data_IF_497491347313
#
_entry.id   IF_497491347313
#
_cell.length_a   1.000
_cell.length_b   1.000
_cell.length_c   1.000
_cell.angle_alpha   90.00
_cell.angle_beta   90.00
_cell.angle_gamma   90.00
#
_symmetry.space_group_name_H-M   'P 1'
#
loop_
_entity.id
_entity.type
_entity.pdbx_description
1 polymer ?
#
# COMPACT_ATOMS: atom_id res chain seq x y z
N UNK A 1 -3.84 28.00 -35.66
CA UNK A 1 -3.05 26.61 -35.02
C UNK A 1 -2.66 25.35 -35.71
N UNK A 2 -1.95 25.21 -36.36
CA UNK A 2 -1.32 23.79 -37.25
C UNK A 2 -1.88 22.85 -36.08
N UNK A 3 -3.19 22.01 -36.59
CA UNK A 3 -3.37 20.64 -35.69
C UNK A 3 -1.99 19.78 -35.45
N UNK A 4 -1.70 19.40 -34.88
CA UNK A 4 -0.58 18.10 -34.46
C UNK A 4 -1.53 16.95 -34.70
N UNK A 5 -0.66 16.39 -36.36
CA UNK A 5 -1.43 15.39 -36.92
C UNK A 5 -0.84 13.65 -36.01
N UNK A 6 -0.63 13.98 -35.09
CA UNK A 6 -0.49 12.79 -33.58
C UNK A 6 -1.82 12.67 -32.72
N UNK A 7 -2.83 13.68 -32.54
CA UNK A 7 -3.63 13.96 -32.29
C UNK A 7 -5.01 13.23 -32.73
N UNK A 8 -5.25 11.84 -31.88
CA UNK A 8 -6.70 11.44 -32.44
C UNK A 8 -7.83 12.22 -31.44
N UNK A 9 -8.72 12.76 -32.74
CA UNK A 9 -10.49 13.66 -32.67
C UNK A 9 -11.36 12.44 -32.14
N UNK A 10 -12.11 12.72 -30.84
CA UNK A 10 -12.94 12.09 -30.31
C UNK A 10 -13.63 12.18 -28.74
N UNK A 11 -14.77 11.35 -28.67
CA UNK A 11 -15.20 11.23 -27.37
C UNK A 11 -14.44 10.25 -26.40
N UNK A 12 -13.69 10.34 -25.36
CA UNK A 12 -13.73 9.95 -24.23
C UNK A 12 -14.03 9.59 -22.85
N UNK A 13 -14.00 8.49 -22.15
CA UNK A 13 -14.66 8.48 -20.77
C UNK A 13 -13.42 8.19 -20.04
N UNK A 14 -12.99 8.50 -19.07
CA UNK A 14 -12.10 8.35 -17.85
C UNK A 14 -12.59 8.74 -16.56
N UNK A 15 -12.27 7.92 -15.66
CA UNK A 15 -12.89 8.29 -14.30
C UNK A 15 -12.42 9.21 -13.48
N UNK A 16 -12.84 10.21 -12.78
CA UNK A 16 -12.34 11.26 -12.39
C UNK A 16 -10.69 11.03 -11.71
N UNK A 17 -10.74 9.75 -10.56
CA UNK A 17 -10.01 9.60 -9.56
C UNK A 17 -8.70 9.24 -10.76
N UNK A 18 -9.05 8.80 -11.81
CA UNK A 18 -7.65 8.66 -12.58
C UNK A 18 -7.00 9.78 -13.53
N UNK A 19 -7.58 11.50 -13.30
CA UNK A 19 -6.79 12.35 -13.74
C UNK A 19 -6.49 12.94 -12.21
N UNK A 20 -4.73 13.42 -12.59
CA UNK A 20 -4.25 14.49 -12.32
C UNK A 20 -4.66 15.91 -11.99
N UNK A 21 -3.85 16.97 -11.63
CA UNK A 21 -4.36 18.38 -11.29
C UNK A 21 -4.20 19.13 -12.89
N UNK A 22 -5.37 19.61 -13.65
CA UNK A 22 -5.71 19.77 -14.84
C UNK A 22 -4.82 21.09 -15.01
N UNK A 23 -3.99 21.48 -15.82
CA UNK A 23 -3.42 22.53 -16.17
C UNK A 23 -4.16 23.04 -17.98
N UNK A 24 -4.07 24.31 -17.61
CA UNK A 24 -4.33 24.78 -18.61
C UNK A 24 -3.28 25.90 -19.40
N UNK A 25 -3.21 25.46 -20.54
CA UNK A 25 -2.11 25.72 -21.92
C UNK A 25 -2.65 26.28 -23.12
N UNK A 26 -2.55 27.85 -22.60
CA UNK A 26 -3.07 28.91 -23.73
C UNK A 26 -4.11 28.66 -24.05
N UNK A 27 -5.01 27.92 -25.15
CA UNK A 27 -6.44 27.97 -25.43
C UNK A 27 -6.34 26.07 -25.08
N UNK A 28 -5.45 24.84 -24.51
CA UNK A 28 -6.26 23.60 -24.32
C UNK A 28 -6.03 23.36 -22.74
N UNK A 29 -6.90 22.47 -22.62
CA UNK A 29 -6.36 21.96 -20.88
C UNK A 29 -6.00 20.67 -21.14
N UNK A 30 -4.81 20.49 -20.19
CA UNK A 30 -3.98 19.84 -20.34
C UNK A 30 -4.81 18.49 -18.93
N UNK A 31 -5.05 17.04 -19.30
CA UNK A 31 -5.83 16.21 -18.60
C UNK A 31 -5.25 15.18 -18.37
N UNK A 32 -3.94 15.35 -17.84
CA UNK A 32 -2.79 14.22 -17.66
C UNK A 32 -3.64 12.99 -17.05
N UNK A 33 -3.31 11.93 -16.70
CA UNK A 33 -3.90 10.75 -16.67
C UNK A 33 -2.62 9.91 -15.40
N UNK A 34 -3.11 9.50 -14.25
CA UNK A 34 -1.81 8.54 -13.40
C UNK A 34 -1.68 6.99 -14.24
N UNK A 35 -2.56 6.74 -15.58
CA UNK A 35 -1.58 5.89 -16.74
C UNK A 35 -1.09 6.00 -17.81
N UNK A 36 -0.36 7.69 -17.46
CA UNK A 36 0.41 7.88 -18.67
C UNK A 36 -0.35 8.44 -19.86
N UNK A 37 -1.77 8.37 -20.44
CA UNK A 37 -2.36 8.94 -21.14
C UNK A 37 -2.60 10.63 -20.69
N UNK A 38 -2.29 11.18 -21.60
CA UNK A 38 -2.39 13.06 -21.29
C UNK A 38 -3.83 13.47 -22.26
N UNK A 39 -4.54 13.87 -22.21
CA UNK A 39 -5.84 14.19 -23.12
C UNK A 39 -5.60 15.66 -22.97
N UNK A 40 -5.92 16.47 -24.12
CA UNK A 40 -5.90 17.84 -24.93
C UNK A 40 -7.57 17.78 -24.80
N UNK A 41 -8.05 18.90 -24.11
CA UNK A 41 -9.12 19.34 -24.53
C UNK A 41 -9.09 20.73 -25.49
N UNK A 42 -8.97 20.86 -26.55
CA UNK A 42 -8.73 21.93 -27.35
C UNK A 42 -10.29 22.90 -27.12
N UNK A 43 -10.31 24.52 -26.85
CA UNK A 43 -10.95 24.99 -26.20
C UNK A 43 -11.59 25.91 -27.25
N UNK A 44 -11.50 25.51 -28.50
CA UNK A 44 -11.88 26.15 -29.97
C UNK A 44 -13.42 26.55 -30.01
N UNK A 45 -13.92 25.36 -29.45
CA UNK A 45 -15.60 25.75 -29.27
C UNK A 45 -16.03 25.86 -28.29
N UNK A 46 -15.63 26.45 -27.33
CA UNK A 46 -15.96 26.98 -26.70
C UNK A 46 -16.07 28.30 -26.60
N UNK A 47 -15.66 28.71 -27.91
CA UNK A 47 -16.14 30.27 -27.98
C UNK A 47 -17.05 30.89 -28.66
N UNK A 48 -17.84 32.06 -28.98
CA UNK A 48 -18.74 31.79 -29.78
C UNK A 48 -18.72 32.70 -30.81
N UNK A 49 -19.33 31.71 -32.05
CA UNK A 49 -18.64 32.19 -32.97
C UNK A 49 -19.93 33.49 -33.66
N UNK A 50 -19.65 34.90 -33.54
CA UNK A 50 -20.23 35.93 -33.64
C UNK A 50 -20.52 35.70 -35.23
N UNK A 51 -21.04 35.49 -36.24
CA UNK A 51 -21.55 35.02 -37.85
C UNK A 51 -20.62 35.48 -38.71
N UNK A 52 -19.51 35.35 -38.09
CA UNK A 52 -17.98 35.47 -39.55
C UNK A 52 -16.92 34.87 -39.16
N UNK A 53 -16.52 34.31 -40.48
CA UNK A 53 -15.49 32.95 -40.18
C UNK A 53 -14.12 33.75 -40.11
N UNK A 54 -14.15 34.98 -39.70
CA UNK A 54 -12.68 35.48 -39.59
C UNK A 54 -11.98 35.96 -38.27
N UNK A 55 -13.18 36.27 -37.25
CA UNK A 55 -13.26 36.91 -36.27
C UNK A 55 -12.71 35.84 -34.89
N UNK A 56 -11.10 36.50 -34.16
CA UNK A 56 -10.34 35.98 -33.42
C UNK A 56 -11.50 35.56 -32.06
N UNK A 57 -11.22 34.06 -31.70
CA UNK A 57 -12.52 33.70 -30.26
C UNK A 57 -12.43 34.90 -29.40
N UNK A 58 -13.51 35.84 -29.04
CA UNK A 58 -13.23 36.51 -28.24
C UNK A 58 -13.42 36.39 -26.78
N UNK A 59 -15.15 35.60 -26.38
CA UNK A 59 -15.10 35.11 -24.88
C UNK A 59 -14.37 33.70 -24.94
N UNK A 60 -14.25 32.80 -24.04
CA UNK A 60 -14.67 31.62 -23.69
C UNK A 60 -15.83 31.16 -23.28
N UNK A 61 -16.80 30.48 -23.53
CA UNK A 61 -17.68 30.09 -22.48
C UNK A 61 -17.26 29.19 -21.14
N UNK A 62 -17.43 30.52 -20.31
CA UNK A 62 -16.87 29.72 -18.84
C UNK A 62 -17.99 29.05 -18.09
N UNK A 63 -19.00 28.51 -18.53
CA UNK A 63 -19.89 27.79 -17.93
C UNK A 63 -19.05 26.68 -17.70
N UNK A 64 -19.05 26.03 -18.94
CA UNK A 64 -18.73 24.41 -19.01
C UNK A 64 -17.23 24.24 -18.11
N UNK A 65 -15.97 25.13 -18.41
CA UNK A 65 -15.00 25.87 -17.09
C UNK A 65 -15.56 25.35 -15.83
N UNK A 66 -16.43 26.40 -15.59
CA UNK A 66 -16.94 26.46 -14.22
C UNK A 66 -17.77 25.01 -13.79
N UNK A 67 -18.67 24.31 -14.65
CA UNK A 67 -19.00 23.25 -14.50
C UNK A 67 -17.62 22.33 -14.09
N UNK A 68 -16.79 21.98 -14.89
CA UNK A 68 -15.46 21.04 -15.05
C UNK A 68 -14.95 21.23 -13.54
N UNK A 69 -14.53 22.93 -13.52
CA UNK A 69 -13.75 23.21 -11.95
C UNK A 69 -14.11 22.50 -10.51
N UNK A 70 -15.50 22.92 -10.79
CA UNK A 70 -17.03 22.25 -9.70
C UNK A 70 -17.23 20.69 -9.69
N UNK A 71 -16.90 20.00 -10.65
CA UNK A 71 -16.80 18.16 -10.51
C UNK A 71 -15.41 17.80 -10.08
N UNK A 72 -14.49 18.54 -10.59
CA UNK A 72 -12.70 18.32 -10.73
C UNK A 72 -12.58 18.76 -8.26
N UNK A 73 -13.41 19.23 -8.25
CA UNK A 73 -13.39 19.58 -6.95
C UNK A 73 -12.97 18.49 -6.20
N UNK A 74 -11.25 18.21 -5.25
CA UNK A 74 -11.54 17.18 -4.01
C UNK A 74 -12.56 17.12 -2.85
N UNK A 75 -13.39 15.86 -3.10
CA UNK A 75 -14.27 15.82 -2.06
C UNK A 75 -13.81 15.64 -0.46
N UNK A 76 -14.21 16.26 -0.14
CA UNK A 76 -14.04 16.58 1.34
C UNK A 76 -14.65 15.60 2.46
N UNK A 77 -15.74 14.85 2.38
CA UNK A 77 -16.25 13.84 2.80
C UNK A 77 -16.19 12.27 2.28
N UNK A 78 -15.82 11.45 2.88
CA UNK A 78 -15.59 10.19 2.66
C UNK A 78 -17.32 9.93 1.74
N UNK A 79 -18.48 9.57 2.40
CA UNK A 79 -19.09 9.63 1.59
C UNK A 79 -19.93 10.06 0.21
N UNK A 80 -19.52 11.31 0.15
CA UNK A 80 -19.21 11.84 -1.39
C UNK A 80 -18.43 11.22 -2.52
N UNK A 81 -17.67 9.92 -2.00
CA UNK A 81 -17.11 9.51 -3.13
C UNK A 81 -17.90 8.68 -4.06
N UNK A 82 -17.91 8.74 -4.98
CA UNK A 82 -18.42 7.82 -6.58
C UNK A 82 -18.65 6.26 -6.04
N UNK A 83 -17.84 5.45 -5.15
CA UNK A 83 -18.20 4.48 -4.36
C UNK A 83 -19.43 3.83 -3.57
N UNK A 84 -19.81 5.24 -3.10
CA UNK A 84 -20.87 4.93 -1.96
C UNK A 84 -22.23 5.16 -2.62
N UNK A 85 -22.28 6.03 -4.47
CA UNK A 85 -23.61 5.89 -5.15
C UNK A 85 -23.13 5.15 -6.28
N UNK A 86 -22.18 4.06 -6.10
CA UNK A 86 -22.14 3.32 -7.84
C UNK A 86 -23.07 2.38 -7.84
N UNK A 87 -23.87 2.06 -7.12
CA UNK A 87 -25.16 1.01 -7.01
C UNK A 87 -26.43 2.02 -7.75
N UNK A 88 -26.37 3.01 -7.37
CA UNK A 88 -27.23 3.46 -7.75
C UNK A 88 -27.09 4.50 -9.01
N UNK A 89 -25.97 5.12 -9.47
CA UNK A 89 -25.67 5.15 -10.41
C UNK A 89 -25.59 4.60 -11.53
N UNK A 90 -25.51 2.71 -11.23
CA UNK A 90 -25.27 1.88 -13.01
C UNK A 90 -26.96 1.26 -12.33
N UNK A 91 -27.79 1.84 -11.62
CA UNK A 91 -28.94 1.17 -12.21
C UNK A 91 -29.74 2.69 -12.38
N UNK A 92 -29.32 3.77 -12.58
CA UNK A 92 -30.28 4.87 -13.23
C UNK A 92 -29.29 4.83 -14.72
N UNK A 93 -28.13 4.04 -15.03
CA UNK A 93 -27.69 3.88 -16.36
C UNK A 93 -28.38 2.38 -17.03
N UNK A 94 -29.43 2.24 -16.30
CA UNK A 94 -30.34 0.54 -17.05
C UNK A 94 -29.34 -0.24 -16.78
N UNK A 95 -28.39 -0.37 -16.08
CA UNK A 95 -27.41 -1.75 -15.76
C UNK A 95 -27.63 -2.52 -14.78
N UNK A 96 -28.07 -3.51 -14.63
CA UNK A 96 -28.67 -4.63 -13.24
C UNK A 96 -27.76 -5.12 -12.92
N UNK A 97 -27.67 -5.09 -12.00
CA UNK A 97 -25.97 -5.29 -10.70
C UNK A 97 -26.67 -6.31 -10.01
N UNK A 98 -27.28 -7.45 -10.61
CA UNK A 98 -27.50 -8.72 -10.09
C UNK A 98 -26.68 -9.06 -9.44
N UNK A 99 -25.85 -8.88 -8.40
CA UNK A 99 -24.62 -9.62 -7.92
C UNK A 99 -25.85 -10.50 -7.47
N UNK A 100 -25.14 -12.09 -7.82
CA UNK A 100 -25.75 -13.05 -7.59
C UNK A 100 -25.83 -13.43 -5.80
N UNK A 101 -26.65 -13.95 -5.01
CA UNK A 101 -25.63 -13.43 -3.30
C UNK A 101 -24.97 -14.43 -3.41
N UNK A 102 -24.51 -15.23 -3.90
CA UNK A 102 -23.52 -16.59 -4.02
C UNK A 102 -22.23 -16.53 -3.87
N UNK A 103 -22.12 -14.93 -4.12
CA UNK A 103 -20.79 -14.58 -4.68
C UNK A 103 -20.69 -12.86 -3.94
N UNK A 104 -20.71 -12.67 -2.48
CA UNK A 104 -20.55 -11.32 -1.96
C UNK A 104 -19.02 -11.11 -2.07
N UNK A 105 -18.53 -10.18 -2.67
CA UNK A 105 -17.05 -10.08 -2.78
C UNK A 105 -15.97 -9.55 -1.78
N UNK A 106 -16.95 -9.04 -0.39
CA UNK A 106 -16.61 -8.29 0.68
C UNK A 106 -16.15 -9.53 1.72
N UNK A 107 -16.86 -10.86 1.36
CA UNK A 107 -16.32 -12.46 2.04
C UNK A 107 -15.44 -13.21 1.51
N UNK A 108 -14.68 -12.43 -0.17
CA UNK A 108 -13.44 -13.26 -0.19
C UNK A 108 -12.72 -13.86 0.28
N UNK A 109 -11.89 -12.71 1.26
CA UNK A 109 -11.00 -12.80 2.04
C UNK A 109 -11.37 -13.13 3.87
N UNK A 110 -11.11 -14.07 4.30
CA UNK A 110 -11.27 -14.63 5.58
C UNK A 110 -9.93 -14.89 6.33
N UNK A 111 -9.55 -14.24 7.35
CA UNK A 111 -7.89 -14.52 8.17
C UNK A 111 -8.15 -15.82 8.39
N UNK A 112 -8.72 -16.20 9.27
CA UNK A 112 -9.24 -17.42 9.39
C UNK A 112 -8.89 -18.70 8.65
N UNK A 113 -9.67 -18.85 7.58
CA UNK A 113 -9.69 -19.33 6.34
C UNK A 113 -8.24 -19.61 6.16
N UNK A 114 -7.58 -18.13 5.57
CA UNK A 114 -6.08 -17.98 5.24
C UNK A 114 -5.14 -18.54 5.88
N UNK A 115 -5.21 -18.40 7.27
CA UNK A 115 -4.36 -19.05 8.86
C UNK A 115 -4.24 -20.35 8.62
N UNK A 116 -5.64 -20.79 8.43
CA UNK A 116 -5.63 -23.06 8.34
C UNK A 116 -4.88 -23.18 7.06
N UNK A 117 -4.95 -22.55 6.01
CA UNK A 117 -4.83 -22.58 4.73
C UNK A 117 -2.89 -22.91 4.53
N UNK A 118 -2.27 -21.43 5.24
CA UNK A 118 -1.27 -21.58 5.31
C UNK A 118 -0.56 -22.30 6.73
N UNK A 119 -1.46 -23.26 7.69
CA UNK A 119 -0.99 -23.92 8.65
C UNK A 119 -0.45 -23.56 9.27
N UNK A 120 -1.52 -22.21 10.32
CA UNK A 120 -0.92 -22.07 11.40
C UNK A 120 -1.88 -22.22 12.49
N UNK A 121 -2.96 -22.82 12.31
CA UNK A 121 -3.97 -23.11 12.63
C UNK A 121 -4.59 -24.60 12.33
N UNK A 122 -3.66 -25.69 12.72
CA UNK A 122 -3.97 -26.98 12.62
C UNK A 122 -4.56 -27.42 13.81
N UNK A 123 -5.58 -28.33 13.84
CA UNK A 123 -6.90 -28.81 14.95
C UNK A 123 -6.05 -29.51 15.19
N UNK A 124 -4.32 -30.69 14.66
CA UNK A 124 -4.10 -31.67 15.09
C UNK A 124 -3.07 -31.64 15.78
N UNK A 125 -3.11 -31.82 17.40
CA UNK A 125 -2.00 -32.08 18.18
C UNK A 125 -1.03 -32.79 18.25
N UNK A 126 -0.99 -33.36 17.38
CA UNK A 126 0.18 -34.19 17.09
C UNK A 126 1.15 -33.24 15.91
N UNK A 127 1.31 -32.44 15.93
CA UNK A 127 2.00 -31.35 15.18
C UNK A 127 3.81 -31.79 15.79
N UNK A 128 4.63 -32.36 15.22
CA UNK A 128 6.02 -32.93 15.69
C UNK A 128 6.66 -31.08 15.37
N UNK A 129 5.61 -30.08 15.48
CA UNK A 129 6.82 -28.50 15.31
C UNK A 129 7.27 -28.08 16.63
N UNK A 130 8.61 -27.78 16.30
CA UNK A 130 9.03 -26.75 17.26
C UNK A 130 8.58 -26.05 18.09
N UNK A 131 7.57 -24.89 17.37
CA UNK A 131 6.67 -24.27 17.42
C UNK A 131 5.33 -23.78 17.54
N UNK A 132 4.54 -24.00 18.33
CA UNK A 132 3.19 -23.90 18.19
C UNK A 132 2.74 -22.10 17.48
N UNK A 133 1.57 -22.14 16.95
CA UNK A 133 0.83 -20.85 16.59
C UNK A 133 -0.13 -20.33 17.69
N UNK A 134 -0.62 -19.04 17.69
CA UNK A 134 -2.11 -18.81 18.41
C UNK A 134 -1.90 -17.35 17.43
N UNK A 135 -3.81 -17.73 17.88
CA UNK A 135 -4.02 -15.92 17.33
C UNK A 135 -3.47 -15.02 18.26
N UNK A 136 -3.43 -13.56 17.80
CA UNK A 136 -3.49 -12.14 18.01
C UNK A 136 -4.85 -11.73 17.99
N UNK A 137 -5.28 -11.02 18.88
CA UNK A 137 -6.36 -10.14 18.25
C UNK A 137 -5.80 -8.55 18.56
N UNK A 138 -6.14 -7.77 17.99
CA UNK A 138 -5.82 -6.44 18.25
C UNK A 138 -7.39 -6.02 18.34
N UNK A 139 -7.69 -5.80 19.21
CA UNK A 139 -9.24 -5.05 19.97
C UNK A 139 -8.83 -3.50 19.46
N UNK A 140 -9.82 -2.69 18.86
CA UNK A 140 -10.16 -1.57 18.84
C UNK A 140 -8.58 -1.22 18.19
N UNK A 141 -7.97 -2.08 17.63
CA UNK A 141 -6.65 -1.48 17.28
C UNK A 141 -5.61 -1.11 18.01
N UNK A 142 -5.85 -1.71 19.33
CA UNK A 142 -4.81 -1.27 20.51
C UNK A 142 -3.27 -1.57 20.18
N UNK A 143 -2.45 -2.84 19.29
CA UNK A 143 -1.55 -2.96 19.02
C UNK A 143 -0.71 -2.28 17.74
N UNK A 144 -1.31 -2.14 16.99
CA UNK A 144 -1.30 -0.79 15.98
C UNK A 144 -2.55 -0.33 15.26
N UNK A 145 -3.13 0.54 15.49
CA UNK A 145 -3.82 1.25 14.34
C UNK A 145 -3.77 1.13 12.82
N UNK A 146 -2.47 0.18 12.77
CA UNK A 146 -2.25 0.16 10.81
C UNK A 146 -2.30 -1.44 10.42
N UNK A 147 -2.51 -2.33 11.62
CA UNK A 147 -2.51 -3.83 11.23
C UNK A 147 -4.00 -4.59 11.60
N UNK A 148 -4.37 -5.67 11.48
CA UNK A 148 -5.62 -5.95 10.90
C UNK A 148 -6.20 -6.58 12.08
N UNK A 149 -7.17 -6.85 12.54
CA UNK A 149 -7.70 -7.44 13.69
C UNK A 149 -7.71 -8.56 14.03
N UNK A 150 -6.84 -9.65 13.44
CA UNK A 150 -6.28 -10.84 13.68
C UNK A 150 -4.90 -11.12 13.27
N UNK A 151 -4.16 -11.56 14.52
CA UNK A 151 -2.75 -11.77 13.46
C UNK A 151 -1.88 -13.29 14.34
N UNK A 152 -1.25 -13.80 13.98
CA UNK A 152 -0.74 -14.77 14.15
C UNK A 152 0.66 -14.49 14.72
N UNK A 153 1.06 -15.02 16.22
CA UNK A 153 2.36 -14.78 16.90
C UNK A 153 2.65 -16.66 17.66
N UNK A 154 3.71 -16.83 17.88
CA UNK A 154 4.04 -17.70 18.17
C UNK A 154 3.37 -17.64 19.82
N UNK A 155 2.91 -19.13 20.18
CA UNK A 155 2.15 -19.46 21.27
C UNK A 155 3.09 -19.51 22.81
N UNK A 156 4.28 -19.58 22.41
CA UNK A 156 5.56 -18.98 23.76
C UNK A 156 5.12 -17.22 24.02
N UNK A 157 4.87 -16.43 23.04
CA UNK A 157 5.04 -15.18 23.58
C UNK A 157 3.86 -14.89 24.31
N UNK A 158 4.20 -13.94 25.52
CA UNK A 158 3.11 -13.51 26.10
C UNK A 158 2.20 -12.19 26.11
N UNK A 159 1.58 -11.91 25.87
CA UNK A 159 0.56 -10.43 25.93
C UNK A 159 1.95 -9.21 25.89
N UNK A 160 1.77 -9.39 27.46
CA UNK A 160 3.41 -8.38 27.73
C UNK A 160 4.26 -8.16 26.79
N UNK A 161 5.09 -9.33 26.63
CA UNK A 161 5.94 -9.43 25.46
C UNK A 161 5.86 -8.86 24.21
N UNK A 162 4.59 -9.08 23.82
CA UNK A 162 4.15 -8.56 22.46
C UNK A 162 4.01 -6.90 22.58
N UNK A 163 3.14 -6.40 23.62
CA UNK A 163 3.14 -5.47 23.94
C UNK A 163 4.53 -4.43 23.98
N UNK A 164 5.29 -5.19 24.97
CA UNK A 164 6.96 -4.69 24.50
C UNK A 164 7.52 -4.13 22.89
N UNK A 165 7.22 -5.64 22.65
CA UNK A 165 7.96 -5.58 21.12
C UNK A 165 6.96 -4.42 20.08
N UNK A 166 6.06 -4.33 20.54
CA UNK A 166 4.95 -3.84 19.77
C UNK A 166 5.55 -2.12 19.62
N UNK A 167 5.91 -1.82 21.51
CA UNK A 167 6.27 -0.79 21.69
C UNK A 167 7.80 -0.18 21.13
N UNK A 168 8.44 -1.20 21.17
CA UNK A 168 9.69 -1.07 20.66
C UNK A 168 9.56 -0.77 18.97
N UNK A 169 9.07 -0.70 18.18
CA UNK A 169 8.05 -0.71 17.15
C UNK A 169 7.77 0.26 16.61
N UNK A 170 8.34 1.35 15.38
CA UNK A 170 7.92 2.68 14.35
C UNK A 170 6.19 1.63 14.51
N UNK A 171 5.21 2.58 14.99
CA UNK A 171 3.57 2.65 14.82
C UNK A 171 3.03 1.46 15.38
N UNK A 172 3.77 0.67 16.38
CA UNK A 172 3.32 -0.54 16.98
C UNK A 172 3.37 -1.44 16.25
N UNK A 173 3.97 -1.50 14.63
CA UNK A 173 3.81 -2.37 13.51
C UNK A 173 5.11 -3.88 14.15
N UNK A 174 4.65 -4.27 14.89
CA UNK A 174 5.59 -5.44 15.58
C UNK A 174 5.54 -6.82 14.62
N UNK A 175 6.54 -7.52 14.70
CA UNK A 175 7.18 -8.75 13.54
C UNK A 175 5.60 -9.44 14.23
N UNK A 176 4.97 -9.61 12.63
CA UNK A 176 3.57 -10.64 12.19
C UNK A 176 4.23 -11.46 11.39
N UNK A 177 4.08 -12.80 11.66
CA UNK A 177 3.90 -14.02 10.01
C UNK A 177 2.67 -13.31 9.32
N UNK A 178 3.29 -13.58 8.18
CA UNK A 178 2.36 -13.28 6.75
C UNK A 178 2.42 -14.87 6.15
N UNK A 179 3.45 -15.69 6.20
CA UNK A 179 3.17 -17.00 5.18
C UNK A 179 4.28 -17.81 5.79
N UNK A 180 3.96 -19.19 5.73
CA UNK A 180 5.05 -20.25 6.56
C UNK A 180 4.74 -21.28 5.30
N UNK A 181 6.10 -21.90 4.72
CA UNK A 181 6.55 -22.97 4.13
C UNK A 181 5.79 -24.48 4.69
N UNK A 182 5.33 -24.67 3.48
CA UNK A 182 4.52 -25.99 3.57
C UNK A 182 5.25 -27.36 4.01
N UNK A 183 6.68 -27.14 3.83
CA UNK A 183 7.83 -28.04 3.95
C UNK A 183 8.78 -27.90 5.23
N UNK A 184 9.56 -27.22 5.00
CA UNK A 184 10.63 -26.81 5.71
C UNK A 184 10.26 -25.87 6.47
N UNK A 185 8.84 -25.29 6.88
CA UNK A 185 8.22 -24.69 8.24
C UNK A 185 8.35 -22.82 8.47
N UNK A 186 9.91 -22.74 7.46
CA UNK A 186 9.99 -21.27 7.76
C UNK A 186 9.18 -20.11 7.38
N UNK A 187 9.21 -18.97 8.02
CA UNK A 187 8.13 -18.30 8.13
C UNK A 187 8.71 -17.29 7.56
N UNK A 188 8.07 -16.20 6.88
CA UNK A 188 7.98 -14.70 6.33
C UNK A 188 7.03 -13.61 7.27
N UNK A 189 7.73 -13.11 7.92
CA UNK A 189 7.09 -11.93 8.60
C UNK A 189 7.23 -10.49 8.44
N UNK A 190 6.79 -9.98 8.39
CA UNK A 190 6.54 -7.99 8.18
C UNK A 190 6.37 -7.38 9.34
N UNK A 191 7.24 -6.37 9.11
CA UNK A 191 7.20 -5.15 10.55
C UNK A 191 7.40 -4.09 10.38
N UNK A 192 7.29 -3.22 11.26
CA UNK A 192 8.69 -1.78 10.67
C UNK A 192 9.79 -2.07 10.89
N UNK A 193 10.55 -0.87 10.97
CA UNK A 193 11.85 -0.32 11.99
C UNK A 193 11.78 -0.09 13.35
N UNK A 194 12.79 -1.03 14.05
CA UNK A 194 13.21 -0.54 15.39
C UNK A 194 13.74 0.56 15.46
N UNK A 195 13.27 1.32 16.96
CA UNK A 195 13.18 2.46 17.18
C UNK A 195 14.13 1.84 18.55
N UNK A 196 15.58 1.77 17.89
CA UNK A 196 17.16 1.87 18.57
C UNK A 196 17.09 3.54 19.04
N UNK A 197 17.36 4.04 18.04
CA UNK A 197 17.71 5.76 18.31
C UNK A 197 19.01 5.33 18.73
N UNK A 198 19.43 7.03 18.71
CA UNK A 198 20.90 7.08 18.94
C UNK A 198 21.25 6.43 20.00
N UNK A 199 20.68 5.94 21.47
CA UNK A 199 21.11 5.06 22.65
C UNK A 199 21.39 3.28 21.70
N UNK A 200 21.06 3.45 21.14
CA UNK A 200 21.22 1.57 20.81
C UNK A 200 19.95 1.12 21.48
N UNK A 201 18.56 1.44 21.80
CA UNK A 201 17.81 0.82 22.87
C UNK A 201 17.97 -0.78 22.28
N UNK A 202 17.34 -1.95 23.08
CA UNK A 202 17.40 -2.87 22.59
C UNK A 202 15.58 -3.78 23.52
N UNK A 203 15.07 -4.49 23.03
CA UNK A 203 14.20 -4.77 23.82
C UNK A 203 14.31 -6.39 23.39
N UNK A 204 14.53 -6.75 24.35
CA UNK A 204 14.45 -8.58 25.12
C UNK A 204 13.33 -9.48 24.85
N UNK A 205 11.80 -8.39 24.20
CA UNK A 205 10.70 -9.22 24.13
C UNK A 205 10.53 -9.69 22.38
N UNK A 206 11.00 -8.24 21.77
CA UNK A 206 11.00 -8.33 20.29
C UNK A 206 12.45 -9.17 19.83
N UNK A 207 13.60 -9.52 20.64
CA UNK A 207 14.66 -10.77 20.53
C UNK A 207 13.90 -11.74 20.27
N UNK A 208 13.30 -12.55 21.67
CA UNK A 208 12.95 -13.98 21.62
C UNK A 208 11.50 -13.60 20.87
N UNK A 209 10.94 -12.53 19.88
CA UNK A 209 9.81 -12.97 19.11
C UNK A 209 10.71 -13.27 17.70
N UNK A 210 11.50 -12.44 17.31
CA UNK A 210 12.48 -12.95 16.01
C UNK A 210 13.00 -14.66 16.40
N UNK A 211 13.48 -14.56 17.27
CA UNK A 211 13.88 -16.01 17.67
C UNK A 211 13.39 -17.35 17.45
N UNK A 212 11.56 -17.12 18.10
CA UNK A 212 11.21 -18.20 17.79
C UNK A 212 10.64 -18.16 16.27
N UNK A 213 10.52 -17.41 15.55
CA UNK A 213 10.36 -17.47 14.34
C UNK A 213 11.37 -18.02 13.63
N UNK A 214 12.26 -17.80 13.95
CA UNK A 214 14.01 -18.60 13.41
C UNK A 214 13.85 -20.07 13.68
N UNK A 215 13.15 -20.18 15.11
CA UNK A 215 13.13 -21.78 15.48
C UNK A 215 11.85 -22.68 15.25
N UNK A 216 11.03 -21.65 14.50
CA UNK A 216 9.97 -22.52 13.82
C UNK A 216 10.53 -23.22 12.45
N UNK A 217 11.31 -22.81 12.45
CA UNK A 217 11.85 -23.78 10.69
C UNK A 217 12.82 -24.84 10.94
N UNK A 218 12.61 -25.73 10.22
CA UNK A 218 13.02 -27.14 10.39
C UNK A 218 14.44 -26.70 10.47
N UNK A 219 15.38 -27.53 11.32
CA UNK A 219 16.35 -27.92 11.74
C UNK A 219 17.40 -28.52 10.47
N UNK A 220 18.61 -28.86 9.79
CA UNK A 220 19.14 -29.24 9.15
C UNK A 220 19.60 -30.28 9.86
N UNK A 221 19.96 -30.66 9.16
CA UNK A 221 20.81 -32.56 9.52
C UNK A 221 21.49 -32.90 11.06
N UNK A 222 22.37 -31.38 11.14
CA UNK A 222 22.96 -31.12 12.45
C UNK A 222 22.28 -30.60 13.45
N UNK A 223 21.18 -30.51 13.71
CA UNK A 223 20.06 -30.19 14.49
C UNK A 223 19.87 -28.59 14.56
N UNK A 224 20.77 -27.86 13.39
CA UNK A 224 20.98 -26.42 13.66
C UNK A 224 20.00 -25.74 13.13
N UNK A 225 19.30 -25.23 13.81
CA UNK A 225 18.26 -23.97 13.20
C UNK A 225 18.62 -23.06 12.29
N UNK A 226 18.07 -22.60 11.40
CA UNK A 226 18.16 -21.60 9.69
C UNK A 226 18.89 -19.86 10.34
N UNK A 227 19.85 -20.05 9.66
CA UNK A 227 20.23 -18.34 9.97
C UNK A 227 18.40 -17.34 10.11
N UNK A 228 18.12 -16.23 10.83
CA UNK A 228 17.19 -15.11 11.06
C UNK A 228 17.81 -14.22 9.91
N UNK A 229 17.13 -14.23 8.73
CA UNK A 229 17.34 -12.89 7.49
C UNK A 229 16.73 -12.06 7.89
N UNK A 230 17.25 -11.05 8.13
CA UNK A 230 16.38 -9.61 8.65
C UNK A 230 16.66 -8.67 6.79
N UNK A 231 15.63 -8.51 5.90
CA UNK A 231 15.89 -8.09 5.09
C UNK A 231 15.24 -6.65 5.33
N UNK A 232 15.81 -5.42 5.43
CA UNK A 232 15.56 -3.89 5.19
C UNK A 232 15.27 -3.55 3.83
N UNK A 233 14.52 -3.18 3.21
CA UNK A 233 14.18 -2.90 1.64
C UNK A 233 14.86 -1.64 1.44
N UNK A 234 15.32 -0.54 2.62
CA UNK A 234 16.03 0.80 2.34
C UNK A 234 17.33 -0.34 2.06
N UNK A 235 18.08 1.18 1.09
CA UNK A 235 19.52 1.33 1.47
C UNK A 235 20.05 1.56 3.05
N UNK A 236 21.07 0.96 3.24
CA UNK A 236 21.81 1.45 4.30
C UNK A 236 22.17 2.65 4.67
N UNK A 237 22.56 3.51 4.24
CA UNK A 237 22.94 4.98 4.73
C UNK A 237 20.95 5.39 4.73
N UNK A 238 20.36 5.37 4.24
CA UNK A 238 18.90 6.03 4.93
C UNK A 238 18.93 5.05 6.15
N UNK A 239 18.82 4.13 6.29
CA UNK A 239 18.76 3.50 8.08
C UNK A 239 19.51 4.49 9.19
N UNK A 240 20.83 4.66 8.59
CA UNK A 240 21.82 5.44 9.40
C UNK A 240 21.38 7.11 9.55
N UNK A 241 20.21 7.44 8.42
CA UNK A 241 19.69 8.79 8.49
C UNK A 241 18.58 8.95 9.48
N UNK A 242 17.77 7.09 9.72
CA UNK A 242 16.38 7.14 10.25
C UNK A 242 17.06 6.52 12.02
N UNK A 243 18.34 6.71 12.33
CA UNK A 243 18.77 6.17 13.32
C UNK A 243 18.58 7.73 14.00
N UNK A 244 19.17 8.96 13.35
CA UNK A 244 19.24 9.90 14.31
C UNK A 244 17.80 10.75 14.49
N UNK A 245 16.81 9.73 13.99
CA UNK A 245 15.27 10.01 14.15
C UNK A 245 14.40 9.52 15.37
N UNK A 246 15.71 8.71 16.12
CA UNK A 246 14.74 7.38 17.23
C UNK A 246 14.65 6.31 16.35
N UNK A 247 15.29 6.19 15.09
CA UNK A 247 14.72 4.66 15.25
C UNK A 247 16.21 3.34 14.73
N UNK A 248 16.43 2.98 13.41
CA UNK A 248 17.37 1.73 13.48
C UNK A 248 17.26 1.03 12.65
N UNK A 249 17.95 0.39 12.77
CA UNK A 249 18.34 -1.07 11.75
C UNK A 249 18.19 -2.40 12.91
N UNK A 250 18.12 -3.58 13.04
CA UNK A 250 18.48 -4.39 14.33
C UNK A 250 20.20 -5.62 13.82
N UNK A 251 20.62 -5.29 14.69
CA UNK A 251 21.85 -5.37 15.24
C UNK A 251 22.64 -6.82 14.94
N UNK A 252 22.66 -7.65 14.02
CA UNK A 252 23.29 -9.28 14.05
C UNK A 252 24.18 -9.13 15.75
N UNK A 253 24.76 -8.41 16.52
CA UNK A 253 24.97 -9.03 17.80
C UNK A 253 23.89 -9.07 18.88
N UNK A 254 23.23 -8.71 18.50
CA UNK A 254 21.56 -8.62 19.26
C UNK A 254 20.61 -9.73 19.38
N UNK A 255 20.62 -9.80 17.59
CA UNK A 255 20.01 -10.95 17.12
C UNK A 255 20.44 -12.15 17.05
N UNK A 256 19.91 -13.57 17.67
CA UNK A 256 20.92 -14.75 17.70
C UNK A 256 20.86 -15.07 16.06
N UNK A 257 21.83 -15.73 15.46
CA UNK A 257 22.14 -16.24 14.49
C UNK A 257 21.48 -15.17 13.18
N UNK A 258 21.35 -13.98 13.16
CA UNK A 258 20.72 -12.69 12.68
C UNK A 258 21.39 -11.98 11.36
N UNK A 259 21.47 -12.44 10.50
CA UNK A 259 22.04 -11.81 9.08
C UNK A 259 20.88 -10.38 8.75
N UNK A 260 21.85 -9.56 8.66
CA UNK A 260 20.76 -8.27 7.69
C UNK A 260 21.52 -7.77 6.58
N UNK A 261 20.27 -7.66 6.00
CA UNK A 261 20.45 -7.45 4.04
C UNK A 261 19.95 -6.13 3.36
N UNK A 262 20.37 -5.69 3.04
CA UNK A 262 19.38 -4.41 2.32
C UNK A 262 19.45 -4.22 0.88
N UNK A 263 17.99 -4.29 0.71
CA UNK A 263 17.82 -4.16 -0.72
C UNK A 263 18.19 -2.97 -1.49
N UNK A 264 17.85 -2.08 -0.69
CA UNK A 264 18.71 -0.76 -1.52
C UNK A 264 17.55 -0.02 -2.38
N UNK A 265 16.05 -0.16 -2.34
CA UNK A 265 14.89 0.30 -2.37
C UNK A 265 14.61 1.96 -1.93
N UNK A 266 14.67 2.60 -2.78
CA UNK A 266 14.31 4.29 -2.99
C UNK A 266 12.81 4.48 -2.04
N UNK A 267 13.12 5.27 -1.69
CA UNK A 267 11.71 5.95 -0.75
C UNK A 267 10.52 6.58 -1.74
N UNK A 268 8.96 6.49 -1.49
CA UNK A 268 8.25 6.99 -1.87
C UNK A 268 8.18 8.60 -2.77
N UNK A 269 9.29 9.41 -2.11
CA UNK A 269 9.15 10.75 -2.78
C UNK A 269 10.24 10.04 -4.27
N UNK A 270 11.64 9.67 -3.87
CA UNK A 270 12.29 8.90 -5.19
C UNK A 270 11.35 8.20 -6.20
N UNK A 271 10.31 7.41 -6.18
CA UNK A 271 9.59 6.64 -6.86
C UNK A 271 8.09 7.53 -7.62
N UNK A 272 8.75 8.96 -6.80
CA UNK A 272 7.21 10.02 -7.14
C UNK A 272 8.10 10.36 -8.43
N UNK A 273 8.92 10.77 -7.98
CA UNK A 273 10.37 11.96 -9.04
C UNK A 273 10.39 10.84 -10.05
N UNK A 274 10.55 9.63 -10.56
CA UNK A 274 10.82 8.60 -11.48
C UNK A 274 9.66 8.53 -12.17
N UNK A 275 8.22 8.66 -11.84
CA UNK A 275 6.96 8.57 -12.28
C UNK A 275 7.12 9.65 -13.17
N UNK A 276 7.35 11.02 -12.42
CA UNK A 276 6.88 12.18 -12.78
C UNK A 276 8.07 12.76 -13.87
N UNK A 277 9.37 12.24 -13.70
CA UNK A 277 10.21 12.06 -15.08
C UNK A 277 9.87 10.67 -16.12
N UNK A 278 9.21 10.20 -16.08
CA UNK A 278 8.69 9.26 -17.22
C UNK A 278 7.65 10.22 -17.98
N UNK A 279 6.60 10.71 -16.70
CA UNK A 279 5.25 11.07 -17.83
C UNK A 279 5.96 12.93 -18.18
N UNK A 280 6.79 13.19 -18.22
CA UNK A 280 7.81 14.14 -19.07
C UNK A 280 8.20 13.81 -20.12
N UNK A 281 8.99 13.13 -20.28
CA UNK A 281 9.78 12.35 -21.37
C UNK A 281 8.78 12.24 -22.69
N UNK A 282 7.35 11.45 -22.31
CA UNK A 282 6.26 11.27 -23.41
C UNK A 282 5.71 12.26 -23.58
N UNK A 283 6.11 13.74 -23.44
CA UNK A 283 5.64 14.48 -23.88
C UNK A 283 6.02 15.71 -24.60
#
# INVERSE_FOLDING_TARGET
MPYDTSARYGSFQVPLAALLPIVRDGLKLNLPCKDLRKIYLSMHDAYTHKNYYDAPPQTPDIRWIQLLMTKMRPQISITSLFAFTYKAAKVDAGQVTTTSMDMNPWLVYSPMKEYQRLGFLSNDDDTNDAITWRLLKNPKCRFSQTYPQLMVVPSCMTEEQLVHSARFRSRGRLPIVVWRHPDNKCVLARSSQPNYGLQSKRCEADRILLKSYRDSANKNSGGVAPPLHIVDARKNLATQGNRFKGKGVENSSHYDGAVVEFLGIANIHKMRDSVEMLQSTFG
#
